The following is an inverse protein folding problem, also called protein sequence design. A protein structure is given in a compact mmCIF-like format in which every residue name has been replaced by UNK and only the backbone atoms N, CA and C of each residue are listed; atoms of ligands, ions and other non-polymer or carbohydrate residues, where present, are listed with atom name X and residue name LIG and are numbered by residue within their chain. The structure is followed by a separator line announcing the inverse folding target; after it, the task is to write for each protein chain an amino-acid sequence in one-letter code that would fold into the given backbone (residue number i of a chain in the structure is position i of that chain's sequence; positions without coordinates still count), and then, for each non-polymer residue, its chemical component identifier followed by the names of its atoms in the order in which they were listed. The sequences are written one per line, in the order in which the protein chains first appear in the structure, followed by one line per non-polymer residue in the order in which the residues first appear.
data_IF_850925614017
#
_entry.id   IF_850925614017
#
_cell.length_a   1.000
_cell.length_b   1.000
_cell.length_c   1.000
_cell.angle_alpha   90.00
_cell.angle_beta   90.00
_cell.angle_gamma   90.00
#
_symmetry.space_group_name_H-M   'P 1'
#
loop_
_entity.id
_entity.type
_entity.pdbx_description
1 polymer ?
#
# COMPACT_ATOMS: atom_id res chain seq x y z
N UNK A 1 19.82 15.20 -6.12
CA UNK A 1 19.11 14.05 -5.92
C UNK A 1 17.76 14.90 -6.41
N UNK A 2 17.05 13.94 -7.14
CA UNK A 2 15.78 15.01 -7.76
C UNK A 2 14.35 14.63 -6.82
N UNK A 3 13.16 14.73 -7.11
CA UNK A 3 12.04 14.79 -6.26
C UNK A 3 11.27 14.02 -6.82
N UNK A 4 10.78 12.53 -6.11
CA UNK A 4 10.09 11.23 -6.55
C UNK A 4 8.69 12.34 -7.08
N UNK A 5 8.10 12.97 -6.69
CA UNK A 5 6.32 13.38 -6.88
C UNK A 5 6.61 14.19 -8.14
N UNK A 6 7.47 15.57 -8.25
CA UNK A 6 7.17 16.02 -9.20
C UNK A 6 8.52 16.46 -10.09
N UNK A 7 9.47 15.62 -10.15
CA UNK A 7 10.56 15.51 -11.08
C UNK A 7 11.72 16.71 -10.67
N UNK A 8 11.48 17.36 -10.16
CA UNK A 8 12.50 18.67 -10.35
C UNK A 8 13.65 18.31 -8.92
N UNK A 9 14.95 19.12 -9.59
CA UNK A 9 16.15 18.93 -8.26
C UNK A 9 15.60 19.42 -6.95
N UNK A 10 16.77 18.94 -6.03
CA UNK A 10 16.31 19.23 -4.89
C UNK A 10 17.51 19.06 -4.16
N UNK A 11 18.25 19.92 -3.32
CA UNK A 11 19.24 19.61 -2.41
C UNK A 11 19.07 18.55 -1.81
N UNK A 12 20.60 17.60 -1.44
CA UNK A 12 20.78 16.43 -1.40
C UNK A 12 20.62 16.58 0.50
N UNK A 13 20.26 17.87 1.04
CA UNK A 13 20.09 17.58 2.96
C UNK A 13 18.57 17.73 2.83
N UNK A 14 17.81 18.21 1.48
CA UNK A 14 16.47 18.85 2.01
C UNK A 14 15.75 17.61 2.63
N UNK A 15 14.91 17.78 3.51
CA UNK A 15 13.71 17.28 4.34
C UNK A 15 12.47 17.37 3.32
N UNK A 16 12.29 18.66 2.72
CA UNK A 16 10.64 18.95 1.92
C UNK A 16 11.35 19.67 0.91
N UNK A 17 10.85 18.93 -0.14
CA UNK A 17 10.57 19.73 -1.84
C UNK A 17 10.11 21.34 -1.83
N UNK A 18 11.31 22.33 -1.73
CA UNK A 18 10.75 23.52 -2.04
C UNK A 18 9.68 23.90 -3.11
N UNK A 19 9.22 22.68 -4.21
CA UNK A 19 8.92 23.11 -5.21
C UNK A 19 7.24 22.36 -5.47
N UNK A 20 6.98 21.18 -4.72
CA UNK A 20 5.93 20.47 -4.36
C UNK A 20 5.21 20.61 -2.85
N UNK A 21 6.00 21.10 -1.79
CA UNK A 21 5.53 20.73 -0.44
C UNK A 21 5.41 19.27 0.20
N UNK A 22 5.84 18.37 -0.60
CA UNK A 22 6.45 16.75 -0.48
C UNK A 22 7.79 16.65 0.36
N UNK A 23 7.70 15.67 1.49
CA UNK A 23 8.62 15.14 2.02
C UNK A 23 9.41 14.40 1.35
N UNK A 24 10.86 14.45 1.06
CA UNK A 24 12.01 13.92 0.47
C UNK A 24 12.16 12.04 0.96
N UNK A 25 11.81 11.69 -0.33
CA UNK A 25 11.99 10.38 -0.59
C UNK A 25 10.03 9.49 -0.42
N UNK A 26 9.30 10.59 -0.82
CA UNK A 26 8.07 10.37 -0.64
C UNK A 26 7.49 10.24 -2.33
N UNK A 27 6.87 8.82 -2.87
CA UNK A 27 6.28 9.45 -4.21
C UNK A 27 6.93 8.45 -4.97
N UNK A 28 7.09 8.32 -6.39
CA UNK A 28 7.73 7.17 -7.06
C UNK A 28 7.18 7.21 -8.90
N UNK A 29 6.67 8.76 -9.00
CA UNK A 29 6.19 8.83 -10.04
C UNK A 29 7.99 9.57 -10.95
N UNK A 30 8.76 9.99 -10.40
CA UNK A 30 10.46 10.41 -10.88
C UNK A 30 11.23 9.61 -9.94
N UNK A 31 12.38 9.10 -10.92
CA UNK A 31 13.80 8.67 -10.38
C UNK A 31 14.16 9.43 -9.38
N UNK A 32 14.82 9.09 -7.98
CA UNK A 32 15.61 10.41 -7.18
C UNK A 32 16.96 10.30 -7.49
N UNK A 33 17.73 10.02 -8.36
CA UNK A 33 19.33 9.96 -9.02
C UNK A 33 19.10 11.20 -10.24
N UNK A 34 18.04 10.62 -11.47
CA UNK A 34 18.46 10.94 -12.43
C UNK A 34 16.92 11.98 -13.20
N UNK A 35 15.65 11.83 -12.34
CA UNK A 35 14.32 12.81 -12.43
C UNK A 35 13.74 12.18 -13.61
N UNK A 36 14.14 10.89 -14.79
CA UNK A 36 13.42 10.51 -15.27
C UNK A 36 11.80 10.18 -14.96
N UNK A 37 10.86 9.87 -15.89
CA UNK A 37 9.89 9.40 -14.95
C UNK A 37 9.69 7.82 -14.93
N UNK A 38 8.75 7.10 -13.68
CA UNK A 38 9.26 6.29 -13.30
C UNK A 38 7.85 5.64 -12.82
N UNK A 39 7.46 4.46 -13.72
CA UNK A 39 6.43 3.26 -13.14
C UNK A 39 6.83 3.36 -11.50
N UNK A 40 4.97 3.40 -11.21
CA UNK A 40 4.82 3.48 -9.50
C UNK A 40 5.71 1.56 -9.27
N UNK A 41 5.09 1.25 -9.95
CA UNK A 41 5.73 -0.45 -9.75
C UNK A 41 6.69 -0.95 -10.02
N UNK A 42 7.90 0.15 -10.45
CA UNK A 42 8.75 -0.09 -11.27
C UNK A 42 10.40 -0.54 -9.77
N UNK A 43 11.03 -1.69 -9.79
CA UNK A 43 12.10 -1.33 -8.42
C UNK A 43 12.86 -0.70 -8.75
N UNK A 44 13.22 -0.91 -10.43
CA UNK A 44 14.65 0.00 -11.11
C UNK A 44 14.08 0.75 -11.99
N UNK A 45 14.84 1.99 -11.51
CA UNK A 45 14.85 2.87 -13.13
C UNK A 45 15.22 2.24 -14.44
N UNK A 46 14.84 2.21 -15.61
CA UNK A 46 14.79 1.86 -16.74
C UNK A 46 15.76 3.19 -17.41
N UNK A 47 16.06 4.16 -17.22
CA UNK A 47 17.17 5.00 -17.41
C UNK A 47 18.48 5.41 -17.00
N UNK A 48 18.65 4.97 -15.31
CA UNK A 48 20.09 4.85 -14.93
C UNK A 48 20.21 3.67 -13.71
N UNK A 49 19.26 2.75 -13.97
CA UNK A 49 19.38 1.78 -12.91
C UNK A 49 19.16 1.62 -11.61
N UNK A 50 19.47 2.71 -11.01
CA UNK A 50 19.27 3.10 -9.39
C UNK A 50 17.94 2.57 -9.17
N UNK A 51 17.85 1.81 -7.85
CA UNK A 51 16.55 0.95 -6.86
C UNK A 51 15.91 2.05 -6.82
N UNK A 52 14.54 2.19 -7.38
CA UNK A 52 13.41 3.05 -6.95
C UNK A 52 12.59 2.21 -5.16
N UNK A 53 13.79 2.76 -4.36
CA UNK A 53 13.15 2.37 -3.08
C UNK A 53 11.77 2.51 -3.19
N UNK A 54 10.86 1.67 -3.03
CA UNK A 54 9.08 1.71 -2.77
C UNK A 54 8.87 0.60 -2.39
N UNK A 55 8.12 0.29 -1.25
CA UNK A 55 7.47 -0.43 -0.34
C UNK A 55 7.05 -1.55 -1.09
N UNK A 56 6.78 -2.45 -1.11
CA UNK A 56 6.22 -4.09 -1.54
C UNK A 56 5.00 -3.53 -1.61
N UNK A 57 4.39 -3.97 -3.29
CA UNK A 57 3.07 -4.39 -3.65
C UNK A 57 2.49 -5.42 -2.97
N UNK A 58 1.27 -5.24 -2.37
CA UNK A 58 0.92 -6.51 -1.48
C UNK A 58 -0.40 -7.07 -2.75
N UNK A 59 -0.47 -8.19 -2.50
CA UNK A 59 -1.53 -8.86 -3.73
C UNK A 59 -2.61 -8.88 -3.40
N UNK A 60 -3.65 -8.68 -3.82
CA UNK A 60 -5.08 -8.32 -3.95
C UNK A 60 -5.47 -9.85 -3.94
N UNK A 61 -5.01 -10.87 -4.45
CA UNK A 61 -5.69 -12.00 -4.80
C UNK A 61 -5.60 -12.74 -3.28
N UNK A 62 -4.33 -12.60 -3.04
CA UNK A 62 -3.92 -12.95 -1.22
C UNK A 62 -4.46 -12.40 0.03
N UNK A 63 -5.36 -10.98 -0.62
CA UNK A 63 -5.91 -10.40 0.64
C UNK A 63 -7.60 -11.01 0.54
N UNK A 64 -7.85 -10.69 -0.77
CA UNK A 64 -9.32 -11.22 -0.84
C UNK A 64 -9.35 -13.17 -0.41
N UNK A 65 -8.33 -13.63 -0.53
CA UNK A 65 -8.37 -14.93 -0.38
C UNK A 65 -8.37 -15.37 1.21
N UNK A 66 -7.21 -14.30 2.11
CA UNK A 66 -7.70 -14.10 3.11
C UNK A 66 -8.48 -13.74 4.03
N UNK A 67 -9.73 -12.74 2.78
CA UNK A 67 -10.60 -12.31 3.60
C UNK A 67 -11.75 -13.56 3.74
N UNK A 68 -11.79 -14.79 2.60
CA UNK A 68 -13.09 -15.44 2.67
C UNK A 68 -12.21 -16.44 3.79
N UNK A 69 -11.32 -17.12 3.33
CA UNK A 69 -10.99 -18.27 4.51
C UNK A 69 -10.57 -17.93 5.84
N UNK A 70 -10.33 -16.74 6.16
CA UNK A 70 -9.21 -16.61 7.40
C UNK A 70 -10.45 -14.85 7.93
N UNK A 71 -11.28 -14.74 7.30
CA UNK A 71 -12.02 -13.53 7.17
C UNK A 71 -12.63 -13.33 8.99
N UNK A 72 -12.87 -14.52 9.67
CA UNK A 72 -12.99 -14.44 11.24
C UNK A 72 -11.90 -14.24 12.22
N UNK A 73 -10.66 -14.19 11.51
CA UNK A 73 -9.85 -13.78 12.61
C UNK A 73 -9.21 -12.60 11.76
N UNK A 74 -9.75 -11.60 10.75
CA UNK A 74 -9.20 -10.49 10.51
C UNK A 74 -7.80 -10.26 9.98
N UNK A 75 -7.39 -11.69 9.24
CA UNK A 75 -5.85 -12.01 8.93
C UNK A 75 -5.68 -10.71 7.27
N UNK A 76 -6.98 -10.66 6.61
CA UNK A 76 -6.82 -9.55 4.93
C UNK A 76 -6.34 -8.05 5.65
N UNK A 77 -6.94 -7.58 7.22
CA UNK A 77 -6.73 -6.79 7.53
C UNK A 77 -5.52 -6.35 8.32
N UNK A 78 -4.90 -7.28 8.94
CA UNK A 78 -3.33 -7.53 9.43
C UNK A 78 -2.53 -7.19 7.89
N UNK A 79 -2.74 -8.01 6.67
CA UNK A 79 -2.27 -8.14 5.80
C UNK A 79 -2.12 -6.87 5.13
N UNK A 80 -3.22 -5.45 4.88
CA UNK A 80 -3.24 -4.85 3.99
C UNK A 80 -2.86 -3.55 5.12
N UNK A 81 -2.34 -3.93 6.71
CA UNK A 81 -1.63 -3.11 7.51
C UNK A 81 -2.16 -2.29 8.19
N UNK A 82 -3.88 -2.53 8.36
CA UNK A 82 -4.96 -2.17 9.57
C UNK A 82 -4.66 -2.61 10.46
N UNK A 83 -3.82 -2.39 11.34
CA UNK A 83 -3.77 -3.20 12.47
C UNK A 83 -4.89 -3.00 13.10
N UNK A 84 -5.02 -2.10 13.76
CA UNK A 84 -6.39 -1.16 14.71
C UNK A 84 -7.54 -2.30 14.36
N UNK A 85 -8.21 -1.91 13.01
CA UNK A 85 -9.31 -2.87 12.99
C UNK A 85 -9.39 -4.21 12.40
N UNK A 86 -8.26 -4.57 12.42
CA UNK A 86 -7.99 -6.17 12.97
C UNK A 86 -8.29 -6.63 14.11
N UNK A 87 -8.14 -5.73 15.01
CA UNK A 87 -7.97 -6.11 16.51
C UNK A 87 -9.32 -5.85 17.09
N UNK A 88 -9.98 -5.05 16.12
CA UNK A 88 -11.55 -4.84 16.84
C UNK A 88 -12.40 -5.99 15.66
N UNK A 89 -11.84 -6.49 14.73
CA UNK A 89 -13.08 -7.62 14.11
C UNK A 89 -12.40 -9.07 15.22
N UNK A 90 -11.18 -9.01 15.65
CA UNK A 90 -11.21 -10.19 16.27
C UNK A 90 -12.10 -10.01 17.93
N UNK A 91 -12.20 -9.01 18.35
CA UNK A 91 -12.98 -8.68 19.52
C UNK A 91 -14.23 -8.77 19.32
N UNK A 92 -14.59 -8.01 18.07
CA UNK A 92 -15.92 -8.67 17.50
C UNK A 92 -16.44 -10.22 17.35
N UNK A 93 -15.83 -10.52 16.54
CA UNK A 93 -15.74 -12.11 16.16
C UNK A 93 -15.79 -13.22 17.76
N UNK A 94 -15.11 -12.73 18.89
CA UNK A 94 -14.66 -13.30 19.68
C UNK A 94 -16.31 -13.19 20.57
N UNK A 95 -16.48 -11.54 20.64
CA UNK A 95 -17.75 -11.32 21.47
C UNK A 95 -19.25 -11.95 20.66
N UNK A 96 -19.36 -11.79 19.86
CA UNK A 96 -20.80 -12.27 18.88
C UNK A 96 -20.14 -14.00 18.52
N UNK A 97 -19.40 -14.53 19.46
CA UNK A 97 -19.49 -15.98 19.17
C UNK A 97 -19.57 -16.42 17.65
N UNK A 98 -18.63 -16.11 16.57
CA UNK A 98 -18.24 -16.03 15.59
C UNK A 98 -18.60 -15.74 14.29
N UNK A 99 -19.93 -14.52 14.70
CA UNK A 99 -21.18 -14.00 13.82
C UNK A 99 -20.18 -13.08 13.10
N UNK A 100 -19.14 -12.01 13.69
CA UNK A 100 -18.22 -11.22 12.94
C UNK A 100 -17.42 -11.84 11.61
N UNK A 101 -17.52 -13.46 11.74
CA UNK A 101 -16.69 -13.83 10.31
C UNK A 101 -17.60 -13.17 9.38
N UNK A 102 -18.77 -12.95 8.99
CA UNK A 102 -19.50 -12.47 8.04
C UNK A 102 -18.97 -11.56 7.51
N UNK A 103 -18.55 -10.51 8.18
CA UNK A 103 -17.81 -9.26 7.93
C UNK A 103 -16.56 -9.41 7.53
N UNK A 104 -15.86 -10.24 7.80
CA UNK A 104 -14.20 -10.86 6.95
C UNK A 104 -15.17 -11.20 5.65
N UNK A 105 -15.96 -11.91 5.65
CA UNK A 105 -16.12 -12.55 4.32
C UNK A 105 -16.58 -11.71 3.19
N UNK A 106 -17.79 -10.48 3.66
CA UNK A 106 -18.07 -9.81 3.17
C UNK A 106 -17.51 -8.30 2.53
N UNK A 107 -16.03 -8.12 3.21
CA UNK A 107 -14.84 -7.46 2.70
C UNK A 107 -13.93 -7.84 1.86
N UNK A 108 -14.02 -9.83 1.57
CA UNK A 108 -13.11 -10.36 1.17
C UNK A 108 -13.72 -10.25 -0.18
N UNK A 109 -14.73 -10.47 -0.57
CA UNK A 109 -15.63 -10.12 -2.03
C UNK A 109 -15.42 -8.99 -2.27
N UNK A 110 -15.26 -7.94 -1.37
CA UNK A 110 -15.17 -6.41 -1.90
C UNK A 110 -13.57 -6.26 -2.43
N UNK A 111 -12.87 -6.77 -1.82
CA UNK A 111 -11.35 -6.73 -2.36
C UNK A 111 -11.19 -7.32 -3.63
N UNK A 112 -11.89 -8.58 -3.71
CA UNK A 112 -11.88 -9.46 -5.22
C UNK A 112 -12.31 -9.36 -6.21
N UNK A 113 -13.73 -8.08 -5.78
CA UNK A 113 -14.61 -7.16 -7.03
C UNK A 113 -14.09 -5.44 -7.04
N UNK A 114 -13.17 -5.48 -6.98
CA UNK A 114 -12.17 -4.36 -6.81
C UNK A 114 -12.83 -2.73 -6.04
N UNK A 115 -13.63 -3.34 -5.42
CA UNK A 115 -14.13 -1.91 -4.42
C UNK A 115 -13.00 -1.51 -3.93
N UNK A 116 -12.10 -2.66 -3.44
CA UNK A 116 -11.37 -2.58 -2.31
C UNK A 116 -9.89 -2.27 -3.17
N UNK A 117 -9.11 -0.93 -3.33
CA UNK A 117 -7.76 -0.98 -4.41
C UNK A 117 -6.81 -0.21 -3.30
N UNK A 118 -7.04 -0.11 -2.60
CA UNK A 118 -5.62 0.42 -1.81
C UNK A 118 -5.59 0.11 0.09
N UNK A 119 -4.60 0.13 0.24
CA UNK A 119 -3.62 -0.69 1.56
C UNK A 119 -3.86 0.56 2.73
N UNK A 120 -3.32 0.60 4.28
CA UNK A 120 -3.33 1.29 4.79
C UNK A 120 -2.29 2.38 4.85
N UNK A 121 -1.18 2.02 3.32
CA UNK A 121 0.05 3.40 3.67
C UNK A 121 -0.87 4.08 2.18
N UNK A 122 -2.00 3.55 1.44
CA UNK A 122 -2.55 4.44 0.03
C UNK A 122 -1.30 3.40 -1.18
N UNK A 123 -1.26 2.46 -0.96
CA UNK A 123 -0.83 1.53 -2.22
C UNK A 123 -1.60 0.98 -2.89
N UNK A 124 -1.51 1.00 -4.22
CA UNK A 124 -2.80 0.30 -4.94
C UNK A 124 -2.16 -1.51 -4.38
N UNK A 125 -3.31 -2.09 -4.57
CA UNK A 125 -2.96 -3.68 -4.69
C UNK A 125 -3.22 -4.43 -6.34
N UNK A 126 -2.02 -5.00 -6.20
CA UNK A 126 -1.45 -5.58 -7.81
C UNK A 126 -1.89 -7.09 -7.29
N UNK A 127 -2.78 -7.20 -8.96
CA UNK A 127 -3.11 -8.80 -9.23
C UNK A 127 -2.20 -10.08 -9.12
#
# INVERSE_FOLDING_TARGET
MYCRTCGKEILDAAVICVNCGVPTGRGGNHCQICGADTNPAADFCIKCGSRLGKGEFKSKIAAGLFGIFLGGLGVHRFYLGYIGTGIIQILVTLFTCGFGAIWGLIEGILILTDQFKYDAEGRPLVD
#
